data_IF_815465293665
#
_entry.id   IF_815465293665
#
_cell.length_a   1.000
_cell.length_b   1.000
_cell.length_c   1.000
_cell.angle_alpha   90.00
_cell.angle_beta   90.00
_cell.angle_gamma   90.00
#
_symmetry.space_group_name_H-M   'P 1'
#
loop_
_entity.id
_entity.type
_entity.pdbx_description
1 polymer ?
#
# COMPACT_ATOMS: atom_id res chain seq x y z
N UNK A 1 9.21 8.71 17.32
CA UNK A 1 10.31 7.48 17.10
C UNK A 1 9.10 7.86 15.86
N UNK A 2 9.45 7.24 14.61
CA UNK A 2 9.13 7.16 13.40
C UNK A 2 8.78 5.73 13.17
N UNK A 3 8.04 4.67 13.49
CA UNK A 3 8.16 3.19 13.09
C UNK A 3 8.56 2.54 11.62
N UNK A 4 9.49 1.98 11.82
CA UNK A 4 9.96 1.56 10.66
C UNK A 4 8.96 0.48 9.95
N UNK A 5 8.50 0.60 8.75
CA UNK A 5 7.49 -0.61 7.99
C UNK A 5 8.96 -1.51 7.55
N UNK A 6 9.12 -3.04 8.22
CA UNK A 6 10.07 -3.65 8.12
C UNK A 6 9.35 -4.91 6.48
N UNK A 7 9.53 -5.28 5.43
CA UNK A 7 8.76 -5.91 4.34
C UNK A 7 10.47 -6.69 3.87
N UNK A 8 9.38 -8.04 3.74
CA UNK A 8 10.25 -9.31 3.05
C UNK A 8 10.57 -8.50 1.57
N UNK A 9 11.78 -9.13 0.99
CA UNK A 9 12.14 -8.82 -0.09
C UNK A 9 11.71 -9.91 -1.18
N UNK A 10 10.05 -9.81 -1.07
CA UNK A 10 9.86 -10.65 -2.17
C UNK A 10 9.46 -9.85 -3.82
N UNK A 11 8.73 -10.67 -4.82
CA UNK A 11 9.04 -10.12 -5.57
C UNK A 11 7.48 -8.94 -6.01
N UNK A 12 6.61 -9.30 -5.30
CA UNK A 12 5.49 -8.46 -4.84
C UNK A 12 5.66 -7.31 -4.19
N UNK A 13 6.29 -7.27 -2.91
CA UNK A 13 6.82 -6.90 -2.54
C UNK A 13 7.70 -5.25 -3.16
N UNK A 14 8.15 -5.68 -3.90
CA UNK A 14 9.31 -5.07 -4.61
C UNK A 14 8.50 -3.76 -6.11
N UNK A 15 7.52 -4.94 -6.07
CA UNK A 15 6.27 -4.06 -7.13
C UNK A 15 5.62 -2.79 -6.26
N UNK A 16 5.32 -3.50 -4.88
CA UNK A 16 4.99 -2.27 -4.23
C UNK A 16 5.87 -1.23 -3.69
N UNK A 17 7.17 -1.35 -3.43
CA UNK A 17 8.26 -0.63 -3.34
C UNK A 17 8.11 0.31 -4.60
N UNK A 18 8.29 0.09 -5.78
CA UNK A 18 7.97 1.20 -7.06
C UNK A 18 6.86 1.77 -7.07
N UNK A 19 5.70 0.78 -6.99
CA UNK A 19 4.86 1.82 -6.62
C UNK A 19 4.95 3.07 -5.61
N UNK A 20 5.00 3.14 -4.36
CA UNK A 20 5.69 4.04 -3.54
C UNK A 20 6.55 4.82 -3.84
N UNK A 21 7.71 4.10 -4.46
CA UNK A 21 8.60 5.38 -5.10
C UNK A 21 8.00 6.48 -6.53
N UNK A 22 7.50 5.80 -7.45
CA UNK A 22 6.70 6.32 -8.50
C UNK A 22 5.88 7.20 -8.01
N UNK A 23 5.22 7.06 -6.91
CA UNK A 23 4.17 8.31 -6.30
C UNK A 23 4.88 9.43 -5.65
N UNK A 24 5.68 8.94 -4.81
CA UNK A 24 6.60 9.74 -4.35
C UNK A 24 7.16 11.38 -4.89
N UNK A 25 7.76 10.54 -6.19
CA UNK A 25 8.30 11.25 -7.52
C UNK A 25 7.41 11.98 -8.08
N UNK A 26 6.19 11.89 -7.94
CA UNK A 26 4.80 12.89 -8.51
C UNK A 26 4.70 13.78 -7.45
N UNK A 27 5.22 13.80 -6.07
CA UNK A 27 4.98 14.50 -4.73
C UNK A 27 3.42 13.75 -4.40
N UNK A 28 3.06 12.42 -4.46
CA UNK A 28 1.99 12.19 -3.90
C UNK A 28 2.56 11.01 -2.91
N UNK A 29 2.78 11.46 -1.65
CA UNK A 29 2.59 10.85 -0.41
C UNK A 29 1.44 9.88 0.37
N UNK A 30 2.05 8.54 0.00
CA UNK A 30 0.72 8.08 0.68
C UNK A 30 0.84 7.62 2.10
N UNK A 31 0.05 7.70 2.86
CA UNK A 31 -0.23 7.35 4.49
C UNK A 31 0.28 5.84 4.71
N UNK A 32 0.97 6.31 5.93
CA UNK A 32 2.10 4.78 6.50
C UNK A 32 0.30 3.69 6.87
N UNK A 33 -0.73 4.01 7.10
CA UNK A 33 -1.95 2.51 7.09
C UNK A 33 -2.13 2.36 5.51
N UNK A 34 -2.35 3.03 4.61
CA UNK A 34 -2.88 2.47 3.25
C UNK A 34 -1.44 1.79 2.62
N UNK A 35 -0.17 2.32 3.15
CA UNK A 35 1.16 1.29 2.75
C UNK A 35 0.85 -0.17 3.57
N UNK A 36 0.10 -0.14 4.96
CA UNK A 36 -0.26 -1.30 5.66
C UNK A 36 -0.81 -1.93 4.97
N UNK A 37 -2.14 -1.54 4.44
CA UNK A 37 -3.14 -2.18 3.74
C UNK A 37 -2.57 -2.90 2.49
N UNK A 38 -1.64 -2.44 1.53
CA UNK A 38 -0.93 -2.52 0.32
C UNK A 38 -0.07 -3.68 0.70
N UNK A 39 0.79 -3.71 1.25
CA UNK A 39 1.33 -5.28 2.06
C UNK A 39 0.69 -6.18 2.13
N UNK A 40 -0.64 -6.15 2.85
CA UNK A 40 -1.97 -7.47 2.57
C UNK A 40 -2.02 -7.47 1.58
N UNK A 41 -1.99 -6.99 0.92
CA UNK A 41 -2.34 -7.19 -0.43
C UNK A 41 -1.16 -7.69 -1.09
N UNK A 42 -0.44 -6.99 -1.03
CA UNK A 42 0.84 -8.45 -1.42
C UNK A 42 1.42 -9.67 -0.80
N UNK A 43 1.14 -9.93 0.42
CA UNK A 43 1.09 -10.87 1.14
C UNK A 43 0.07 -12.13 0.75
N UNK A 44 -0.90 -11.81 0.15
CA UNK A 44 -2.52 -12.32 0.13
C UNK A 44 -3.14 -12.93 0.81
N UNK A 45 -3.04 -11.72 1.63
CA UNK A 45 -3.97 -11.51 3.11
C UNK A 45 -5.09 -10.67 2.62
N UNK A 46 -5.18 -10.12 1.47
CA UNK A 46 -6.50 -9.12 0.99
C UNK A 46 -6.42 -9.04 -0.33
N UNK A 47 -7.20 -9.21 -1.10
CA UNK A 47 -7.69 -8.78 -2.38
C UNK A 47 -7.54 -7.41 -2.84
N UNK A 48 -6.83 -7.13 -4.07
CA UNK A 48 -7.15 -6.01 -4.86
C UNK A 48 -8.47 -5.28 -4.79
N UNK A 49 -9.32 -5.68 -4.91
CA UNK A 49 -11.03 -5.78 -5.28
C UNK A 49 -11.45 -5.25 -3.59
N UNK A 50 -11.19 -6.36 -2.45
CA UNK A 50 -11.48 -5.73 -1.16
C UNK A 50 -11.35 -4.39 -0.97
N UNK A 51 -9.61 -4.06 -1.30
CA UNK A 51 -9.08 -3.18 -0.34
C UNK A 51 -9.78 -1.86 -1.47
N UNK A 52 -9.98 -1.58 -2.80
CA UNK A 52 -10.79 -1.06 -3.36
C UNK A 52 -12.22 -0.68 -3.05
N UNK A 53 -13.35 -1.80 -2.80
CA UNK A 53 -14.30 -1.46 -2.06
C UNK A 53 -14.20 -0.75 -0.81
N UNK A 54 -13.30 -0.83 0.19
CA UNK A 54 -13.25 -0.34 1.08
C UNK A 54 -12.80 0.98 1.40
N UNK A 55 -11.95 1.46 0.18
CA UNK A 55 -11.41 2.64 -0.38
C UNK A 55 -12.43 3.61 -0.77
N UNK A 56 -13.26 2.96 -1.59
CA UNK A 56 -14.66 3.46 -1.77
C UNK A 56 -15.72 4.02 -0.69
N UNK A 57 -15.88 3.21 -0.26
CA UNK A 57 -16.74 3.65 1.30
C UNK A 57 -16.84 4.38 1.88
N UNK A 58 -15.22 4.55 2.37
CA UNK A 58 -14.66 5.47 3.28
C UNK A 58 -14.38 6.78 2.54
N UNK A 59 -14.41 7.55 1.14
CA UNK A 59 -14.81 8.12 0.54
C UNK A 59 -15.33 9.00 -0.40
N UNK A 60 -16.67 7.84 -0.86
CA UNK A 60 -17.73 7.94 -1.82
C UNK A 60 -18.92 8.52 -0.93
N UNK A 61 -18.65 9.74 -0.65
CA UNK A 61 -19.75 10.40 0.24
C UNK A 61 -21.07 10.75 -0.76
#
# INVERSE_FOLDING_TARGET
>A
MSEEIIIENTKENRKLRNVVSTMAIENMYLRKEFIKELIKVSNGEKTSEELRQEVIRRHAR
#
